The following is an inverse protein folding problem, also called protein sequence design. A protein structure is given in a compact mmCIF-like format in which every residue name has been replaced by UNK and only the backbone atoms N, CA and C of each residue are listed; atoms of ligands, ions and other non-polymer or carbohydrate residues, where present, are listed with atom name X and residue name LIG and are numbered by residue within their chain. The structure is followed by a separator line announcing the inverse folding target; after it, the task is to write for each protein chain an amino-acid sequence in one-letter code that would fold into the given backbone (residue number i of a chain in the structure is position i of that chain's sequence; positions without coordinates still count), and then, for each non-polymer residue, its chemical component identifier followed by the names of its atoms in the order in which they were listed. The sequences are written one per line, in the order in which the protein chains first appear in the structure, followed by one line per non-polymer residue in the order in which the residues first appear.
data_IF_675975714114
#
_entry.id   IF_675975714114
#
_cell.length_a   1.000
_cell.length_b   1.000
_cell.length_c   1.000
_cell.angle_alpha   90.00
_cell.angle_beta   90.00
_cell.angle_gamma   90.00
#
_symmetry.space_group_name_H-M   'P 1'
#
loop_
_entity.id
_entity.type
_entity.pdbx_description
1 polymer ?
#
# COMPACT_ATOMS: atom_id res chain seq x y z
N UNK A 1 -17.37 -20.19 -21.86
CA UNK A 1 -18.12 -18.92 -22.04
C UNK A 1 -18.47 -18.20 -21.14
N UNK A 2 -17.34 -17.37 -20.43
CA UNK A 2 -17.88 -16.07 -18.98
C UNK A 2 -18.28 -14.86 -19.58
N UNK A 3 -19.88 -14.91 -19.49
CA UNK A 3 -20.32 -13.39 -19.92
C UNK A 3 -20.12 -12.72 -18.74
N UNK A 4 -19.26 -11.24 -19.38
CA UNK A 4 -18.94 -10.48 -18.67
C UNK A 4 -19.79 -9.44 -18.71
N UNK A 5 -20.39 -8.66 -18.06
CA UNK A 5 -21.22 -7.58 -18.06
C UNK A 5 -20.38 -6.73 -18.98
N UNK A 6 -20.97 -6.20 -19.80
CA UNK A 6 -20.00 -5.16 -20.99
C UNK A 6 -19.71 -4.01 -19.94
N UNK A 7 -18.37 -3.93 -20.53
CA UNK A 7 -17.90 -2.74 -19.71
C UNK A 7 -17.89 -1.51 -20.09
N UNK A 8 -18.32 -1.39 -18.76
CA UNK A 8 -18.67 0.53 -18.48
C UNK A 8 -17.66 1.23 -18.71
N UNK A 9 -18.42 2.63 -19.82
CA UNK A 9 -17.77 4.00 -20.11
C UNK A 9 -16.47 4.31 -18.75
N UNK A 10 -17.39 4.47 -17.59
CA UNK A 10 -16.22 4.91 -16.06
C UNK A 10 -14.87 3.57 -16.03
N UNK A 11 -15.26 2.36 -16.19
CA UNK A 11 -14.27 0.89 -16.49
C UNK A 11 -13.31 1.69 -17.04
N UNK A 12 -13.45 2.01 -18.18
CA UNK A 12 -12.67 1.91 -19.54
C UNK A 12 -12.09 3.78 -19.34
N UNK A 13 -12.53 4.61 -18.55
CA UNK A 13 -11.69 5.79 -18.29
C UNK A 13 -11.04 5.44 -16.96
N UNK A 14 -11.08 4.72 -16.18
CA UNK A 14 -10.64 4.93 -15.02
C UNK A 14 -9.38 3.63 -14.91
N UNK A 15 -9.64 2.24 -16.08
CA UNK A 15 -8.54 1.26 -16.50
C UNK A 15 -7.52 2.44 -17.28
N UNK A 16 -7.86 2.98 -18.12
CA UNK A 16 -6.93 4.33 -18.77
C UNK A 16 -5.85 5.07 -17.41
N UNK A 17 -6.92 5.78 -16.64
CA UNK A 17 -6.46 6.53 -15.30
C UNK A 17 -5.08 6.04 -14.69
N UNK A 18 -5.45 4.31 -14.47
CA UNK A 18 -4.44 3.10 -14.04
C UNK A 18 -3.00 2.74 -14.64
N UNK A 19 -3.78 2.40 -15.68
CA UNK A 19 -2.52 1.58 -16.97
C UNK A 19 -1.43 3.50 -17.04
N UNK A 20 -2.29 4.46 -17.52
CA UNK A 20 -1.53 5.29 -17.50
C UNK A 20 -0.30 5.86 -16.09
N UNK A 21 -0.76 5.69 -14.90
CA UNK A 21 -0.48 6.45 -13.77
C UNK A 21 0.67 4.76 -13.29
N UNK A 22 0.52 3.86 -13.35
CA UNK A 22 1.05 2.73 -13.05
C UNK A 22 2.15 2.09 -14.21
N UNK A 23 1.85 2.09 -15.58
CA UNK A 23 2.58 1.03 -16.48
C UNK A 23 3.11 2.33 -17.18
N UNK A 24 2.53 2.98 -18.06
CA UNK A 24 3.01 4.28 -18.74
C UNK A 24 4.08 5.20 -17.98
N UNK A 25 3.53 5.67 -17.51
CA UNK A 25 4.22 6.82 -16.58
C UNK A 25 5.54 6.29 -16.06
N UNK A 26 5.94 5.38 -15.19
CA UNK A 26 6.91 4.98 -14.93
C UNK A 26 7.66 4.42 -15.65
N UNK A 27 7.25 3.91 -16.94
CA UNK A 27 8.19 3.23 -17.80
C UNK A 27 8.98 4.34 -18.87
N UNK A 28 7.94 5.39 -18.53
CA UNK A 28 8.70 6.98 -19.35
C UNK A 28 9.80 7.46 -18.58
N UNK A 29 9.83 7.64 -17.51
CA UNK A 29 10.17 8.16 -16.20
C UNK A 29 11.69 7.26 -16.38
N UNK A 30 11.33 5.92 -16.56
CA UNK A 30 12.27 5.03 -16.30
C UNK A 30 13.37 4.96 -17.53
N UNK A 31 12.79 5.31 -19.00
CA UNK A 31 13.54 5.31 -20.00
C UNK A 31 14.46 6.46 -20.07
N UNK A 32 13.62 8.11 -19.40
CA UNK A 32 13.97 8.78 -19.29
C UNK A 32 15.52 9.15 -18.74
N UNK A 33 15.45 8.39 -17.45
CA UNK A 33 16.17 8.12 -16.69
C UNK A 33 17.98 7.32 -17.55
N UNK A 34 17.45 6.28 -18.27
CA UNK A 34 18.22 5.50 -18.88
C UNK A 34 19.37 6.26 -19.90
N UNK A 35 18.61 6.93 -20.77
CA UNK A 35 18.65 7.84 -21.88
C UNK A 35 19.54 8.88 -21.40
N UNK A 36 18.86 9.46 -20.08
CA UNK A 36 20.06 10.67 -19.53
C UNK A 36 21.73 9.98 -19.06
N UNK A 37 21.52 8.56 -18.24
CA UNK A 37 22.34 7.67 -17.96
C UNK A 37 23.24 7.56 -19.05
N UNK A 38 22.78 7.10 -19.91
CA UNK A 38 23.33 6.63 -21.17
C UNK A 38 23.98 8.16 -21.51
N UNK A 39 23.71 8.92 -21.90
CA UNK A 39 23.91 10.26 -22.47
C UNK A 39 25.07 10.61 -21.80
N UNK A 40 25.35 10.83 -20.52
CA UNK A 40 25.94 11.01 -19.43
C UNK A 40 27.40 10.02 -19.40
N UNK A 41 27.57 9.07 -19.66
CA UNK A 41 28.57 7.70 -19.23
C UNK A 41 29.08 8.50 -21.04
N UNK A 42 27.99 8.53 -22.19
CA UNK A 42 29.24 8.54 -23.53
C UNK A 42 29.62 9.58 -23.71
N UNK A 43 29.48 11.15 -22.47
CA UNK A 43 30.14 12.10 -22.49
C UNK A 43 31.71 12.14 -21.96
N UNK A 44 31.77 10.83 -21.75
CA UNK A 44 33.32 10.47 -20.89
C UNK A 44 32.98 11.03 -19.27
N UNK A 45 31.78 11.25 -18.70
CA UNK A 45 31.44 11.23 -17.50
C UNK A 45 31.95 9.95 -16.41
N UNK A 46 31.66 10.19 -15.34
CA UNK A 46 32.22 9.03 -14.16
C UNK A 46 31.04 8.31 -13.62
N UNK A 47 31.59 7.51 -13.21
CA UNK A 47 30.58 6.80 -12.63
C UNK A 47 30.23 7.19 -10.42
N UNK A 48 29.60 8.56 -11.03
CA UNK A 48 29.26 9.04 -9.47
C UNK A 48 27.87 8.79 -9.52
N UNK A 49 27.75 9.39 -8.14
CA UNK A 49 26.66 9.06 -7.63
C UNK A 49 25.20 9.53 -8.21
N UNK A 50 25.35 10.30 -9.00
CA UNK A 50 23.99 11.55 -9.80
C UNK A 50 23.99 10.07 -10.81
N UNK A 51 24.80 9.87 -11.98
CA UNK A 51 24.54 8.94 -12.67
C UNK A 51 24.51 7.40 -12.67
N UNK A 52 24.83 6.91 -11.52
CA UNK A 52 24.87 5.61 -10.57
C UNK A 52 23.30 5.56 -10.32
N UNK A 53 22.61 6.61 -10.01
CA UNK A 53 21.44 6.70 -9.12
C UNK A 53 20.26 6.74 -10.65
N UNK A 54 20.78 7.79 -11.82
CA UNK A 54 20.01 7.69 -12.40
C UNK A 54 19.52 6.15 -13.34
N UNK A 55 21.10 5.15 -13.00
CA UNK A 55 20.64 3.77 -13.93
C UNK A 55 19.43 2.78 -12.77
N UNK A 56 19.74 2.94 -11.45
CA UNK A 56 18.90 2.19 -10.21
C UNK A 56 17.39 2.48 -10.76
N UNK A 57 17.50 4.18 -10.45
CA UNK A 57 16.12 3.93 -10.74
C UNK A 57 15.29 4.69 -12.21
N UNK A 58 15.81 4.42 -13.12
CA UNK A 58 15.55 3.52 -14.44
C UNK A 58 15.41 2.40 -14.85
N UNK A 59 16.04 1.27 -14.12
CA UNK A 59 15.62 -0.11 -14.26
C UNK A 59 14.89 0.10 -13.23
N UNK A 60 14.31 0.21 -12.27
CA UNK A 60 13.33 0.11 -11.29
C UNK A 60 11.84 0.53 -11.98
N UNK A 61 12.05 1.82 -12.21
CA UNK A 61 11.03 2.36 -13.37
C UNK A 61 10.44 1.45 -14.42
N UNK A 62 11.54 1.02 -15.18
CA UNK A 62 10.95 -0.13 -15.97
C UNK A 62 10.09 -1.24 -15.54
N UNK A 63 11.44 -1.88 -15.06
CA UNK A 63 10.53 -3.31 -14.37
C UNK A 63 9.09 -2.98 -13.30
N UNK A 64 8.75 -1.87 -12.83
CA UNK A 64 7.59 -1.38 -11.94
C UNK A 64 6.87 -1.60 -12.79
N UNK A 65 6.85 -0.74 -14.24
CA UNK A 65 5.58 -0.90 -15.44
C UNK A 65 5.63 -2.33 -15.62
N UNK A 66 6.93 -2.82 -15.95
CA UNK A 66 6.60 -4.36 -16.82
C UNK A 66 5.63 -5.51 -15.43
N UNK A 67 5.51 -5.20 -14.23
CA UNK A 67 5.73 -6.26 -13.44
C UNK A 67 3.99 -5.44 -13.19
N UNK A 68 3.26 -4.01 -13.08
CA UNK A 68 2.42 -3.77 -13.13
C UNK A 68 1.94 -4.15 -14.31
N UNK A 69 2.12 -3.74 -15.54
CA UNK A 69 1.42 -4.37 -17.11
C UNK A 69 1.14 -6.00 -17.28
N UNK A 70 2.28 -6.98 -16.75
CA UNK A 70 1.67 -8.26 -16.75
C UNK A 70 0.73 -8.38 -15.68
N UNK A 71 0.55 -7.77 -14.49
CA UNK A 71 -0.48 -7.89 -13.70
C UNK A 71 -2.02 -7.62 -14.39
N UNK A 72 -2.00 -6.18 -15.32
CA UNK A 72 -2.98 -5.66 -15.91
C UNK A 72 -3.99 -6.70 -16.83
N UNK A 73 -2.81 -7.40 -17.45
CA UNK A 73 -3.08 -8.53 -18.92
C UNK A 73 -3.82 -9.35 -18.90
N UNK A 74 -5.00 -9.50 -19.60
CA UNK A 74 -5.66 -10.90 -20.13
C UNK A 74 -5.81 -11.22 -21.10
N UNK A 75 -5.88 -12.57 -21.49
CA UNK A 75 -5.69 -13.56 -20.28
C UNK A 75 -4.62 -13.78 -19.25
N UNK A 76 -4.61 -13.85 -18.00
CA UNK A 76 -4.00 -13.42 -16.77
C UNK A 76 -2.50 -14.83 -17.10
N UNK A 77 -3.27 -15.40 -17.67
CA UNK A 77 -1.92 -16.88 -18.05
C UNK A 77 -1.13 -15.92 -18.91
N UNK A 78 -1.08 -15.05 -20.27
CA UNK A 78 -0.19 -14.15 -20.92
C UNK A 78 0.66 -13.92 -19.80
N UNK A 79 0.13 -12.44 -18.87
CA UNK A 79 1.32 -11.90 -18.33
C UNK A 79 1.72 -13.16 -17.11
N UNK A 80 1.70 -14.07 -16.81
CA UNK A 80 2.56 -15.08 -16.05
C UNK A 80 3.65 -15.21 -16.95
N UNK A 81 2.99 -15.90 -17.95
CA UNK A 81 3.92 -16.46 -19.25
C UNK A 81 5.23 -15.66 -19.19
N UNK A 82 4.59 -14.40 -19.41
CA UNK A 82 5.64 -13.26 -19.86
C UNK A 82 6.43 -12.86 -18.75
N UNK A 83 6.07 -12.97 -17.76
CA UNK A 83 6.45 -12.72 -16.40
C UNK A 83 7.98 -13.59 -15.83
N UNK A 84 7.87 -15.01 -16.27
CA UNK A 84 8.75 -16.03 -15.95
C UNK A 84 9.30 -15.82 -16.86
N UNK A 85 9.06 -15.95 -18.23
CA UNK A 85 10.09 -15.72 -19.24
C UNK A 85 11.24 -14.66 -19.18
N UNK A 86 10.76 -13.68 -18.93
CA UNK A 86 11.34 -12.04 -18.24
C UNK A 86 12.39 -12.70 -16.75
N UNK A 87 11.24 -13.23 -16.04
CA UNK A 87 12.40 -13.08 -15.08
C UNK A 87 13.85 -14.00 -15.52
N UNK A 88 13.69 -15.16 -15.94
CA UNK A 88 14.40 -16.48 -16.54
C UNK A 88 15.68 -15.70 -17.60
N UNK A 89 15.33 -14.91 -18.19
CA UNK A 89 16.30 -14.41 -19.26
C UNK A 89 16.63 -13.58 -18.65
N UNK A 90 16.80 -12.33 -17.68
CA UNK A 90 16.96 -11.47 -17.05
C UNK A 90 17.95 -12.27 -16.06
N UNK A 91 17.38 -13.35 -15.30
CA UNK A 91 18.97 -14.30 -14.32
C UNK A 91 19.80 -15.06 -15.26
N UNK A 92 19.41 -15.54 -16.37
CA UNK A 92 20.40 -15.89 -16.99
C UNK A 92 21.41 -14.92 -17.47
N UNK A 93 20.83 -13.71 -18.61
CA UNK A 93 21.86 -12.76 -18.44
C UNK A 93 22.66 -12.25 -17.47
N UNK A 94 21.94 -12.52 -16.43
CA UNK A 94 22.94 -11.64 -14.97
C UNK A 94 24.21 -12.64 -14.73
N UNK A 95 23.40 -14.24 -14.64
CA UNK A 95 24.50 -14.99 -14.25
C UNK A 95 25.80 -15.40 -15.26
N UNK A 96 25.52 -15.09 -16.64
CA UNK A 96 26.59 -15.10 -17.73
C UNK A 96 27.79 -14.04 -17.83
N UNK A 97 26.81 -13.01 -17.12
CA UNK A 97 27.82 -11.47 -16.94
C UNK A 97 28.53 -11.49 -15.94
N UNK A 98 27.73 -12.51 -14.66
CA UNK A 98 28.60 -11.82 -13.72
C UNK A 98 29.64 -13.38 -13.62
N UNK A 99 29.57 -14.32 -14.36
CA UNK A 99 30.33 -15.72 -14.21
C UNK A 99 31.16 -16.21 -14.77
N UNK A 100 30.99 -15.48 -16.37
CA UNK A 100 31.98 -15.45 -17.97
C UNK A 100 32.48 -14.14 -17.85
N UNK A 101 33.07 -13.06 -16.56
CA UNK A 101 33.49 -11.71 -16.43
C UNK A 101 33.07 -11.00 -17.91
N UNK A 102 32.26 -10.47 -17.38
CA UNK A 102 31.19 -9.41 -18.26
C UNK A 102 32.30 -8.20 -19.10
N UNK A 103 33.18 -8.48 -18.47
CA UNK A 103 34.25 -7.32 -19.15
C UNK A 103 35.13 -7.58 -20.22
N UNK A 104 35.10 -9.04 -20.59
CA UNK A 104 35.78 -9.96 -21.51
C UNK A 104 35.23 -10.30 -22.16
N UNK A 105 33.90 -10.49 -22.26
CA UNK A 105 32.47 -10.67 -23.00
C UNK A 105 31.95 -9.51 -23.43
N UNK A 106 32.16 -8.23 -23.03
CA UNK A 106 32.21 -7.11 -23.39
C UNK A 106 33.33 -6.10 -24.08
N UNK A 107 34.57 -6.85 -24.18
CA UNK A 107 35.88 -6.54 -24.68
C UNK A 107 35.99 -6.14 -26.18
N UNK A 108 35.35 -6.88 -27.02
CA UNK A 108 35.54 -6.37 -28.48
C UNK A 108 34.19 -5.41 -28.51
N UNK A 109 33.74 -5.08 -28.04
CA UNK A 109 32.79 -4.08 -28.44
C UNK A 109 33.52 -2.44 -28.30
N UNK A 110 32.51 -2.24 -29.40
CA UNK A 110 32.90 -0.57 -29.27
C UNK A 110 33.07 0.28 -28.43
N UNK A 111 33.54 1.37 -27.98
CA UNK A 111 33.21 2.06 -26.82
C UNK A 111 32.35 2.23 -26.32
N UNK A 112 31.03 2.77 -27.52
CA UNK A 112 29.75 3.46 -27.02
C UNK A 112 29.06 2.13 -26.53
N UNK A 113 29.18 1.06 -27.60
CA UNK A 113 28.35 0.06 -27.16
C UNK A 113 28.80 -0.55 -25.84
N UNK A 114 29.86 -0.67 -25.42
CA UNK A 114 30.49 -0.69 -24.17
C UNK A 114 29.95 0.10 -22.78
N UNK A 115 29.89 1.19 -22.76
CA UNK A 115 29.14 2.20 -22.08
C UNK A 115 27.81 1.91 -21.98
N UNK A 116 27.42 1.82 -23.09
CA UNK A 116 25.95 1.24 -23.01
C UNK A 116 25.59 -0.26 -22.09
N UNK A 117 26.06 -0.79 -22.52
CA UNK A 117 26.30 -2.24 -21.70
C UNK A 117 26.15 -1.91 -20.16
N UNK A 118 27.46 -1.14 -19.98
CA UNK A 118 27.51 -0.69 -18.66
C UNK A 118 26.37 -0.29 -17.94
N UNK A 119 25.94 0.67 -18.82
CA UNK A 119 24.38 1.09 -17.93
C UNK A 119 23.45 0.36 -17.80
N UNK A 120 23.02 -0.41 -18.56
CA UNK A 120 21.91 -1.30 -18.83
C UNK A 120 22.37 -2.74 -17.31
N UNK A 121 23.35 -2.91 -17.38
CA UNK A 121 24.01 -4.02 -16.30
C UNK A 121 23.44 -3.32 -15.18
N UNK A 122 24.25 -2.60 -15.08
CA UNK A 122 23.68 -1.85 -13.80
C UNK A 122 22.54 -1.27 -13.15
N UNK A 123 21.61 -1.11 -14.40
CA UNK A 123 19.83 -1.07 -14.41
C UNK A 123 19.22 -1.70 -14.25
N UNK A 124 20.00 -3.36 -14.53
CA UNK A 124 19.54 -4.15 -14.28
C UNK A 124 19.28 -5.40 -13.45
N UNK A 125 20.40 -4.40 -12.72
CA UNK A 125 20.21 -5.13 -11.15
C UNK A 125 18.85 -4.86 -10.39
N UNK A 126 18.66 -3.69 -9.69
CA UNK A 126 16.81 -3.54 -9.16
C UNK A 126 15.72 -3.99 -10.33
N UNK A 127 16.30 -4.03 -11.35
CA UNK A 127 14.60 -4.04 -12.41
C UNK A 127 14.53 -6.19 -12.17
N UNK A 128 15.57 -7.03 -12.17
CA UNK A 128 15.81 -8.15 -11.66
C UNK A 128 14.98 -8.67 -10.40
N UNK A 129 15.82 -7.55 -9.53
CA UNK A 129 15.44 -7.82 -8.04
C UNK A 129 13.63 -7.57 -8.32
N UNK A 130 13.18 -6.24 -8.73
CA UNK A 130 11.72 -6.14 -8.91
C UNK A 130 10.78 -6.89 -9.17
N UNK A 131 10.71 -7.16 -10.33
CA UNK A 131 10.52 -8.34 -11.80
C UNK A 131 10.46 -9.99 -10.65
N UNK A 132 11.57 -10.06 -9.82
CA UNK A 132 11.19 -11.39 -8.90
C UNK A 132 10.29 -11.27 -7.45
N UNK A 133 10.23 -9.76 -7.26
CA UNK A 133 9.74 -9.30 -5.86
C UNK A 133 7.90 -9.73 -7.06
N UNK A 134 7.82 -9.09 -7.85
CA UNK A 134 6.50 -9.57 -8.63
C UNK A 134 6.29 -10.79 -8.42
N UNK A 135 7.10 -12.12 -9.20
CA UNK A 135 7.08 -13.35 -9.03
C UNK A 135 6.53 -13.91 -7.86
N UNK A 136 7.11 -13.89 -7.02
CA UNK A 136 7.14 -13.84 -5.62
C UNK A 136 5.60 -13.80 -4.94
N UNK A 137 5.17 -12.40 -5.67
CA UNK A 137 3.97 -11.72 -4.81
C UNK A 137 2.54 -12.73 -6.05
N UNK A 138 3.22 -13.48 -6.94
CA UNK A 138 1.93 -14.34 -8.02
C UNK A 138 1.94 -15.55 -7.07
N UNK A 139 2.95 -16.42 -6.69
CA UNK A 139 3.09 -17.57 -6.01
C UNK A 139 2.46 -17.37 -4.51
N UNK A 140 2.48 -16.04 -4.11
CA UNK A 140 1.86 -16.27 -2.45
C UNK A 140 0.33 -15.97 -2.77
N UNK A 141 0.48 -15.27 -3.78
CA UNK A 141 -1.50 -15.08 -4.24
C UNK A 141 -2.06 -16.14 -4.33
N UNK A 142 -1.08 -17.80 -5.38
CA UNK A 142 -1.70 -18.71 -5.65
C UNK A 142 -1.79 -19.86 -4.37
N UNK A 143 -0.88 -19.86 -3.59
CA UNK A 143 -0.90 -20.11 -2.58
C UNK A 143 -2.40 -19.64 -1.23
N UNK A 144 -2.49 -18.43 -0.90
CA UNK A 144 -3.53 -17.88 -0.66
C UNK A 144 -5.00 -18.51 -0.73
N UNK A 145 -4.95 -18.04 -2.50
CA UNK A 145 -6.01 -18.68 -3.00
C UNK A 145 -6.47 -19.82 -2.99
N UNK A 146 -5.45 -21.16 -3.17
CA UNK A 146 -5.79 -22.82 -2.43
C UNK A 146 -6.46 -22.76 -1.07
N UNK A 147 -5.70 -22.08 -0.27
CA UNK A 147 -6.09 -22.15 0.94
C UNK A 147 -7.33 -21.26 1.65
N UNK A 148 -7.69 -20.21 0.64
CA UNK A 148 -8.67 -19.34 1.33
C UNK A 148 -10.28 -20.22 0.27
N UNK A 149 -9.96 -20.84 -0.60
CA UNK A 149 -11.26 -21.90 -0.93
C UNK A 149 -11.37 -22.78 -0.08
N UNK A 150 -10.65 -23.42 0.52
CA UNK A 150 -11.31 -24.41 1.54
C UNK A 150 -11.68 -23.58 2.70
N UNK A 151 -11.80 -22.46 2.64
CA UNK A 151 -12.22 -21.93 3.97
C UNK A 151 -13.92 -21.30 3.69
N UNK A 152 -14.64 -21.29 4.51
CA UNK A 152 -15.87 -19.95 4.74
C UNK A 152 -15.25 -18.58 4.17
N UNK A 153 -16.06 -18.03 3.03
CA UNK A 153 -15.89 -16.33 2.63
C UNK A 153 -16.07 -15.83 3.69
N UNK A 154 -14.37 -14.95 4.41
CA UNK A 154 -14.89 -14.37 5.84
C UNK A 154 -16.02 -12.93 5.42
N UNK A 155 -17.01 -12.58 6.42
CA UNK A 155 -18.63 -11.77 6.15
C UNK A 155 -17.77 -10.47 6.36
N UNK A 156 -18.71 -9.91 5.86
CA UNK A 156 -17.98 -8.02 6.24
C UNK A 156 -18.80 -7.70 7.04
N UNK A 157 -19.08 -6.62 8.09
CA UNK A 157 -19.50 -6.32 9.07
C UNK A 157 -20.38 -5.51 8.42
N UNK A 158 -21.95 -5.53 8.62
CA UNK A 158 -23.29 -5.63 7.87
C UNK A 158 -23.78 -4.01 9.11
N UNK A 159 -24.37 -3.52 8.40
CA UNK A 159 -25.25 -2.74 9.37
C UNK A 159 -26.44 -3.42 9.83
N UNK A 160 -26.39 -3.23 11.30
CA UNK A 160 -27.27 -3.43 12.27
C UNK A 160 -28.73 -2.09 12.85
N UNK A 161 -29.79 -3.03 12.48
CA UNK A 161 -30.68 -2.03 13.29
C UNK A 161 -30.86 -2.12 14.67
N UNK A 162 -30.66 -0.81 15.05
CA UNK A 162 -30.34 -0.71 16.69
C UNK A 162 -31.33 -1.09 17.61
N UNK A 163 -31.05 -1.84 18.38
CA UNK A 163 -32.03 -2.59 19.75
C UNK A 163 -33.08 -1.34 20.70
N UNK A 164 -32.44 -0.67 20.47
CA UNK A 164 -32.53 0.73 21.70
C UNK A 164 -33.30 2.02 21.40
N UNK A 165 -32.60 2.17 19.95
CA UNK A 165 -32.38 3.77 19.28
C UNK A 165 -33.20 3.73 18.02
N UNK A 166 -33.52 4.56 17.58
CA UNK A 166 -33.72 4.80 16.12
C UNK A 166 -32.17 5.18 15.61
N UNK A 167 -31.71 3.98 14.66
CA UNK A 167 -30.46 4.02 13.71
C UNK A 167 -30.39 2.91 13.56
N UNK A 168 -28.95 3.02 12.80
CA UNK A 168 -28.29 1.68 12.44
C UNK A 168 -27.09 1.60 12.95
N UNK A 169 -26.41 0.67 13.60
CA UNK A 169 -24.90 0.40 14.02
C UNK A 169 -24.31 -0.45 13.28
N UNK A 170 -23.40 -0.35 13.36
CA UNK A 170 -21.88 -1.69 12.32
C UNK A 170 -20.97 -1.78 13.71
N UNK A 171 -20.72 -2.78 13.87
CA UNK A 171 -19.64 -3.08 14.92
C UNK A 171 -18.27 -4.02 13.79
N UNK A 172 -17.27 -3.22 14.05
CA UNK A 172 -15.76 -3.90 13.59
C UNK A 172 -14.68 -3.30 14.67
N UNK A 173 -13.61 -3.97 14.48
CA UNK A 173 -12.34 -3.81 15.22
C UNK A 173 -11.94 -2.45 14.81
N UNK A 174 -10.95 -1.95 15.37
CA UNK A 174 -9.85 -0.88 15.06
C UNK A 174 -8.98 -0.47 15.88
N UNK A 175 -8.16 -0.05 15.32
CA UNK A 175 -6.56 0.95 15.97
C UNK A 175 -6.95 2.63 15.70
N UNK A 176 -7.21 2.96 17.25
CA UNK A 176 -7.43 4.46 17.32
C UNK A 176 -6.14 5.38 16.84
N UNK A 177 -5.88 5.47 15.79
CA UNK A 177 -4.63 6.03 15.39
C UNK A 177 -4.48 6.66 14.61
N UNK A 178 -4.14 8.20 14.84
CA UNK A 178 -3.90 9.22 13.24
C UNK A 178 -3.36 8.93 12.25
N UNK A 179 -3.84 9.39 11.06
CA UNK A 179 -2.95 8.89 10.01
C UNK A 179 -1.31 9.23 9.98
N UNK A 180 -1.51 10.48 10.44
CA UNK A 180 -0.06 11.49 10.84
C UNK A 180 0.68 10.80 11.45
N UNK A 181 0.59 10.29 12.55
CA UNK A 181 1.27 9.31 13.48
C UNK A 181 1.91 7.77 13.24
N UNK A 182 1.10 7.23 11.85
CA UNK A 182 1.31 6.00 11.34
C UNK A 182 2.23 6.45 10.21
N UNK A 183 2.08 7.50 8.94
CA UNK A 183 3.16 8.01 8.17
C UNK A 183 4.33 8.70 8.87
N UNK A 184 4.56 9.27 9.83
CA UNK A 184 5.76 9.53 11.04
C UNK A 184 6.57 8.49 11.24
N UNK A 185 5.81 7.09 12.11
CA UNK A 185 6.05 5.73 12.15
C UNK A 185 6.89 4.66 11.10
N UNK A 186 6.05 5.11 9.75
CA UNK A 186 6.59 4.21 8.50
C UNK A 186 7.85 4.59 8.09
N UNK A 187 7.85 6.26 8.05
CA UNK A 187 8.91 6.94 7.60
C UNK A 187 10.32 6.82 8.63
N UNK A 188 9.83 7.12 9.47
CA UNK A 188 11.18 6.67 10.96
C UNK A 188 11.69 5.17 11.17
N UNK A 189 10.65 3.99 10.51
CA UNK A 189 11.35 3.15 10.73
C UNK A 189 12.09 2.44 9.68
N UNK A 190 11.80 3.34 8.37
CA UNK A 190 12.68 3.10 6.94
C UNK A 190 13.65 3.71 7.03
N UNK A 191 14.25 4.90 7.90
CA UNK A 191 14.99 5.89 8.09
C UNK A 191 15.93 4.97 8.99
N UNK A 192 15.45 4.22 10.17
CA UNK A 192 16.57 3.89 11.02
C UNK A 192 16.70 2.55 10.54
N UNK A 193 16.16 1.73 9.84
CA UNK A 193 16.19 0.13 9.60
C UNK A 193 17.33 0.27 8.34
N UNK A 194 17.10 1.39 7.55
CA UNK A 194 17.82 2.10 6.11
C UNK A 194 19.64 2.17 6.91
N UNK A 195 19.48 3.22 8.02
CA UNK A 195 20.52 3.61 8.75
C UNK A 195 21.39 2.76 9.30
N UNK A 196 20.58 1.66 9.98
CA UNK A 196 21.26 0.09 10.67
C UNK A 196 21.43 -0.75 9.65
N UNK A 197 21.08 -0.60 8.54
CA UNK A 197 21.19 -2.01 7.26
C UNK A 197 22.21 -1.33 6.57
N UNK A 198 22.96 -0.19 6.61
CA UNK A 198 23.63 0.43 5.66
C UNK A 198 24.93 0.05 6.86
N UNK A 199 24.88 0.74 8.02
CA UNK A 199 26.45 0.77 9.19
C UNK A 199 26.42 -0.88 9.08
N UNK A 200 25.43 -1.34 9.37
CA UNK A 200 26.08 -3.39 9.54
C UNK A 200 26.94 -3.75 8.14
N UNK A 201 26.42 -3.20 6.79
CA UNK A 201 27.05 -3.75 5.71
C UNK A 201 28.32 -3.00 6.03
N UNK A 202 28.75 -1.71 6.30
CA UNK A 202 29.76 -1.19 6.19
C UNK A 202 30.60 -2.17 7.31
N UNK A 203 30.24 -2.26 8.82
CA UNK A 203 30.68 -2.88 9.78
C UNK A 203 31.23 -4.71 9.51
N UNK A 204 30.10 -5.31 8.83
CA UNK A 204 30.35 -6.41 8.27
C UNK A 204 31.33 -6.71 6.74
N UNK A 205 32.19 -5.48 6.44
CA UNK A 205 32.61 -5.46 4.85
C UNK A 205 33.71 -7.23 5.23
N UNK A 206 34.20 -7.34 6.38
CA UNK A 206 35.24 -8.47 5.69
C UNK A 206 34.54 -10.00 6.42
N UNK A 207 33.10 -9.83 6.49
CA UNK A 207 32.29 -11.01 6.66
C UNK A 207 31.28 -11.31 5.02
N UNK A 208 31.87 -10.33 4.22
CA UNK A 208 31.57 -10.53 2.92
C UNK A 208 32.72 -11.76 2.06
N UNK A 209 33.54 -11.85 2.61
CA UNK A 209 34.48 -12.66 1.82
C UNK A 209 34.24 -14.10 2.52
N UNK A 210 33.10 -14.57 3.51
CA UNK A 210 33.63 -15.55 3.91
C UNK A 210 31.71 -16.44 3.76
N UNK A 211 30.65 -15.46 3.97
CA UNK A 211 29.44 -15.90 3.04
C UNK A 211 29.41 -15.34 1.79
N UNK A 212 29.77 -14.45 1.29
CA UNK A 212 29.62 -14.02 -0.28
C UNK A 212 28.64 -12.84 0.24
N UNK A 213 28.48 -11.90 -0.80
CA UNK A 213 27.65 -10.88 -1.15
C UNK A 213 26.14 -11.27 -0.65
N UNK A 214 25.61 -11.62 -1.27
CA UNK A 214 24.50 -12.39 -1.55
C UNK A 214 23.47 -12.79 -0.43
N UNK A 215 24.36 -13.88 0.14
CA UNK A 215 24.05 -13.80 1.80
C UNK A 215 23.74 -13.47 2.87
N UNK A 216 25.20 -12.39 2.91
CA UNK A 216 25.16 -11.05 3.71
C UNK A 216 24.12 -10.15 3.72
N UNK A 217 23.74 -9.84 2.40
CA UNK A 217 22.06 -9.28 2.11
C UNK A 217 21.20 -9.42 2.28
N UNK A 218 20.94 -10.65 2.00
CA UNK A 218 19.59 -11.47 2.41
C UNK A 218 19.23 -11.64 4.12
N UNK A 219 20.73 -12.12 4.80
CA UNK A 219 20.54 -12.33 6.25
C UNK A 219 20.50 -10.75 7.23
N UNK A 220 21.00 -9.66 6.58
CA UNK A 220 21.06 -8.34 6.69
C UNK A 220 19.33 -8.01 6.88
N UNK A 221 19.15 -8.41 5.44
CA UNK A 221 17.99 -7.46 5.20
C UNK A 221 16.75 -8.30 6.19
N UNK A 222 16.90 -9.52 6.22
CA UNK A 222 15.73 -10.31 6.77
C UNK A 222 15.40 -9.89 8.31
N UNK A 223 17.15 -10.30 8.75
CA UNK A 223 16.93 -9.95 9.87
C UNK A 223 17.20 -8.73 11.19
N UNK A 224 17.34 -7.84 9.95
CA UNK A 224 16.51 -6.49 10.53
C UNK A 224 15.16 -6.47 10.10
N UNK A 225 15.05 -6.27 8.84
CA UNK A 225 13.35 -5.56 8.03
C UNK A 225 12.29 -7.12 8.95
N UNK A 226 12.24 -8.58 9.07
CA UNK A 226 11.31 -8.99 9.54
C UNK A 226 11.25 -8.78 10.93
N UNK A 227 12.17 -8.69 11.89
CA UNK A 227 11.98 -8.10 12.96
C UNK A 227 11.14 -7.34 13.17
N UNK A 228 11.83 -6.18 12.85
CA UNK A 228 10.91 -5.09 12.83
C UNK A 228 9.51 -4.99 12.41
N UNK A 229 9.16 -5.27 11.48
CA UNK A 229 8.03 -5.49 10.50
C UNK A 229 6.86 -6.73 11.28
N UNK A 230 7.55 -7.35 12.15
CA UNK A 230 6.87 -8.30 13.32
C UNK A 230 6.26 -7.50 14.41
N UNK A 231 7.40 -7.15 15.16
CA UNK A 231 6.72 -6.13 16.17
C UNK A 231 5.84 -4.41 15.66
N UNK A 232 6.29 -4.35 15.08
CA UNK A 232 5.11 -2.88 14.43
C UNK A 232 3.82 -3.64 14.51
N UNK A 233 4.05 -4.79 13.61
CA UNK A 233 2.26 -5.79 13.18
C UNK A 233 2.10 -6.01 14.91
N UNK A 234 2.80 -6.65 15.51
CA UNK A 234 2.04 -6.92 16.93
C UNK A 234 1.98 -5.75 17.74
N UNK A 235 2.61 -4.60 17.72
CA UNK A 235 2.25 -3.63 18.43
C UNK A 235 0.49 -2.77 17.78
N UNK A 236 0.46 -3.02 16.46
CA UNK A 236 -0.81 -2.35 15.69
C UNK A 236 -2.05 -3.77 16.64
N UNK A 237 -1.52 -4.64 16.69
CA UNK A 237 -2.81 -5.62 16.99
C UNK A 237 -2.77 -5.76 18.11
N UNK A 238 -2.38 -5.08 19.10
CA UNK A 238 -2.19 -5.50 20.59
C UNK A 238 -3.06 -4.03 20.48
N UNK A 239 -2.93 -3.13 19.50
CA UNK A 239 -3.68 -1.83 19.93
C UNK A 239 -5.30 -2.08 19.30
N UNK A 240 -5.44 -2.91 18.52
CA UNK A 240 -7.13 -3.18 18.31
C UNK A 240 -8.08 -3.23 19.45
N UNK A 241 -8.95 -2.53 18.91
CA UNK A 241 -9.98 -2.29 19.99
C UNK A 241 -11.61 -2.80 19.01
N UNK A 242 -12.55 -3.26 19.91
CA UNK A 242 -13.84 -3.13 19.29
C UNK A 242 -14.33 -1.89 19.43
N UNK A 243 -14.94 -1.30 17.97
CA UNK A 243 -15.34 -0.02 17.88
C UNK A 243 -16.95 -0.29 17.03
N UNK A 244 -17.55 0.67 17.48
CA UNK A 244 -19.25 0.66 16.70
C UNK A 244 -19.47 2.22 16.32
N UNK A 245 -20.04 2.39 15.18
CA UNK A 245 -20.19 3.48 14.77
C UNK A 245 -21.57 3.25 14.27
N UNK A 246 -22.76 4.48 15.18
CA UNK A 246 -24.35 4.07 14.98
C UNK A 246 -24.44 5.17 14.60
N UNK A 247 -25.49 5.80 13.30
CA UNK A 247 -26.00 6.89 12.72
C UNK A 247 -27.55 6.96 13.52
N UNK A 248 -27.90 7.58 14.26
CA UNK A 248 -29.17 7.87 14.81
C UNK A 248 -29.97 8.87 13.79
N UNK A 249 -31.10 9.63 14.69
CA UNK A 249 -31.48 10.65 13.58
C UNK A 249 -31.20 11.68 13.78
N UNK A 250 -30.48 12.12 14.76
CA UNK A 250 -29.91 13.36 14.08
C UNK A 250 -28.11 13.82 15.45
N UNK A 251 -27.78 12.77 15.72
CA UNK A 251 -26.44 12.34 16.39
C UNK A 251 -25.18 10.93 15.56
N UNK A 252 -24.51 11.50 15.50
CA UNK A 252 -23.52 10.55 15.50
C UNK A 252 -23.14 9.76 16.82
N UNK A 253 -23.04 8.86 16.86
CA UNK A 253 -22.72 7.67 18.24
C UNK A 253 -21.75 7.27 17.36
N UNK A 254 -20.52 6.90 18.71
CA UNK A 254 -18.86 6.25 18.27
C UNK A 254 -18.43 5.87 19.42
N UNK A 255 -18.04 4.35 19.54
CA UNK A 255 -17.88 3.90 20.67
C UNK A 255 -16.55 3.62 20.52
N UNK A 256 -15.88 3.23 21.47
CA UNK A 256 -14.45 3.08 21.27
C UNK A 256 -13.83 2.72 22.50
N UNK A 257 -13.53 1.09 22.69
CA UNK A 257 -13.35 0.33 23.55
C UNK A 257 -13.98 1.10 24.78
N UNK A 258 -13.89 1.27 25.63
CA UNK A 258 -15.24 1.80 26.58
C UNK A 258 -15.28 3.17 27.19
N UNK A 259 -15.42 3.88 26.05
CA UNK A 259 -15.25 5.45 25.58
C UNK A 259 -16.77 5.49 24.94
N UNK A 260 -17.92 6.67 25.10
CA UNK A 260 -18.65 6.68 23.90
C UNK A 260 -18.80 7.89 23.77
N UNK A 261 -18.63 8.41 22.46
CA UNK A 261 -18.45 9.41 21.90
C UNK A 261 -20.23 9.74 21.20
N UNK A 262 -20.70 11.05 21.55
CA UNK A 262 -22.10 11.55 21.01
C UNK A 262 -21.61 12.87 20.13
N UNK A 263 -21.97 13.04 18.63
CA UNK A 263 -21.67 14.34 18.09
C UNK A 263 -22.86 14.53 17.47
N UNK A 264 -23.83 15.36 17.86
CA UNK A 264 -24.69 15.62 16.90
C UNK A 264 -24.37 16.26 15.33
N UNK A 265 -25.42 16.28 14.89
CA UNK A 265 -25.05 16.69 13.15
C UNK A 265 -25.21 17.83 12.84
N UNK A 266 -25.69 19.01 13.65
CA UNK A 266 -25.25 20.03 13.53
C UNK A 266 -23.58 20.81 14.19
N UNK A 267 -23.23 19.74 14.84
CA UNK A 267 -21.87 19.98 15.57
C UNK A 267 -20.93 19.14 15.08
N UNK A 268 -21.13 18.58 13.69
CA UNK A 268 -20.25 17.54 13.36
C UNK A 268 -19.93 18.25 11.92
N UNK A 269 -18.05 18.30 12.21
CA UNK A 269 -17.26 19.03 11.26
C UNK A 269 -16.84 18.63 10.03
N UNK A 270 -16.40 17.26 10.07
CA UNK A 270 -16.01 16.37 9.20
C UNK A 270 -15.89 14.69 9.66
N UNK A 271 -16.48 14.26 8.48
CA UNK A 271 -16.53 12.83 8.84
C UNK A 271 -16.05 11.93 7.52
N UNK A 272 -15.20 11.35 7.38
CA UNK A 272 -14.31 10.73 6.57
C UNK A 272 -14.57 8.81 6.44
N UNK A 273 -15.26 8.33 5.86
CA UNK A 273 -15.25 6.71 5.77
C UNK A 273 -14.80 6.16 4.77
N UNK A 274 -14.44 5.23 4.66
CA UNK A 274 -13.25 4.59 3.40
C UNK A 274 -13.40 3.09 3.92
N UNK A 275 -14.13 2.82 2.52
CA UNK A 275 -14.82 0.79 2.78
C UNK A 275 -13.90 -0.16 3.13
N UNK A 276 -12.45 -0.13 2.26
CA UNK A 276 -11.72 -1.27 1.68
C UNK A 276 -10.01 -0.57 2.31
N UNK A 277 -9.25 -1.87 1.99
CA UNK A 277 -8.02 -1.55 1.80
C UNK A 277 -7.63 -1.68 3.11
N UNK A 278 -6.15 -2.06 3.56
CA UNK A 278 -5.41 -1.72 4.14
C UNK A 278 -5.69 -0.87 5.34
N UNK A 279 -6.19 0.27 4.85
CA UNK A 279 -6.49 1.74 5.13
C UNK A 279 -8.09 2.27 5.36
N UNK A 280 -8.76 1.15 4.99
CA UNK A 280 -10.24 1.15 5.60
C UNK A 280 -10.47 2.43 6.81
N UNK A 281 -10.92 3.04 7.36
CA UNK A 281 -11.20 4.18 8.34
C UNK A 281 -12.22 4.88 8.27
N UNK A 282 -12.67 5.29 9.53
CA UNK A 282 -13.21 6.21 9.92
C UNK A 282 -12.29 7.74 10.46
N UNK A 283 -12.91 8.31 10.47
CA UNK A 283 -12.23 9.95 10.72
C UNK A 283 -13.36 10.69 11.02
N UNK A 284 -13.51 11.11 12.53
CA UNK A 284 -14.49 12.06 12.96
C UNK A 284 -13.99 12.72 13.19
N UNK A 285 -14.41 14.42 13.08
CA UNK A 285 -14.03 15.52 13.48
C UNK A 285 -15.55 16.90 14.34
N UNK A 286 -15.54 16.60 15.42
CA UNK A 286 -16.95 17.86 15.93
C UNK A 286 -16.83 18.65 17.54
N UNK A 287 -17.62 18.64 17.45
CA UNK A 287 -18.17 19.26 19.44
C UNK A 287 -19.20 18.39 19.82
N UNK A 288 -18.98 17.16 20.98
CA UNK A 288 -20.08 16.87 21.69
C UNK A 288 -19.66 16.06 22.93
N UNK A 289 -20.33 15.55 23.36
CA UNK A 289 -19.90 15.08 24.51
C UNK A 289 -19.56 13.24 24.57
N UNK A 290 -18.39 13.26 25.51
CA UNK A 290 -17.90 12.37 25.84
C UNK A 290 -18.04 12.06 27.11
N UNK A 291 -19.11 10.62 26.96
CA UNK A 291 -19.30 9.65 28.03
C UNK A 291 -18.40 8.63 28.67
N UNK A 292 -17.78 8.36 29.30
CA UNK A 292 -17.27 6.88 30.05
C UNK A 292 -18.75 6.03 29.92
N UNK A 293 -18.19 4.75 29.87
CA UNK A 293 -19.50 3.65 29.51
C UNK A 293 -20.49 3.68 31.13
N UNK A 294 -20.74 4.41 31.39
CA UNK A 294 -21.59 4.12 32.89
C UNK A 294 -22.50 5.70 32.69
N UNK A 295 -23.63 5.19 32.54
CA UNK A 295 -24.82 6.81 33.08
C UNK A 295 -24.25 7.93 33.70
N UNK A 296 -23.98 8.87 33.50
CA UNK A 296 -23.49 10.33 34.42
C UNK A 296 -22.25 10.82 33.73
N UNK A 297 -22.40 12.37 33.61
CA UNK A 297 -21.80 13.09 33.15
C UNK A 297 -20.28 13.48 32.91
N UNK A 298 -21.06 13.42 30.91
CA UNK A 298 -20.16 13.85 29.92
C UNK A 298 -19.89 15.06 30.18
N UNK A 299 -18.66 15.87 29.52
CA UNK A 299 -18.45 17.05 29.57
C UNK A 299 -19.01 17.95 28.13
N UNK A 300 -20.20 18.39 28.28
CA UNK A 300 -20.94 18.95 26.80
C UNK A 300 -19.92 20.13 26.36
N UNK A 301 -19.57 19.90 24.76
CA UNK A 301 -18.62 20.68 24.47
C UNK A 301 -17.47 20.37 24.14
N UNK A 302 -16.81 19.21 24.42
CA UNK A 302 -15.44 18.70 23.94
C UNK A 302 -15.18 18.86 22.89
N UNK A 303 -13.86 18.98 22.08
CA UNK A 303 -13.77 18.74 20.65
C UNK A 303 -13.37 17.15 20.62
N UNK A 304 -14.15 17.04 19.95
CA UNK A 304 -13.99 15.41 19.57
C UNK A 304 -12.87 15.24 17.86
N UNK A 305 -11.95 14.50 17.75
CA UNK A 305 -10.97 14.09 17.03
C UNK A 305 -10.50 12.90 16.94
N UNK A 306 -11.16 12.23 16.11
CA UNK A 306 -11.33 10.49 16.33
C UNK A 306 -10.73 10.11 14.73
N UNK A 307 -9.73 9.27 14.91
CA UNK A 307 -9.17 8.47 13.71
C UNK A 307 -8.99 7.04 13.96
N UNK A 308 -9.69 6.04 13.47
CA UNK A 308 -10.05 4.95 13.88
C UNK A 308 -9.59 3.90 12.46
N UNK A 309 -9.10 2.59 12.40
CA UNK A 309 -7.96 2.21 10.89
C UNK A 309 -8.75 1.16 11.54
N UNK A 310 -9.76 0.32 10.53
CA UNK A 310 -10.16 -0.86 10.89
C UNK A 310 -9.11 -1.65 9.80
N UNK A 311 -8.67 -0.82 8.95
CA UNK A 311 -8.00 -1.90 7.65
C UNK A 311 -6.71 -2.66 8.46
N UNK A 312 -5.99 -2.00 9.33
CA UNK A 312 -4.98 -2.41 10.03
C UNK A 312 -5.59 -3.23 11.85
N UNK A 313 -6.26 -3.27 11.72
CA UNK A 313 -6.64 -4.10 12.82
C UNK A 313 -7.11 -5.81 12.37
N UNK A 314 -7.11 -6.18 13.70
CA UNK A 314 -6.80 -7.77 14.07
C UNK A 314 -8.60 -8.10 13.55
N UNK A 315 -8.76 -8.53 12.48
CA UNK A 315 -10.45 -8.93 12.19
C UNK A 315 -10.76 -10.46 13.18
N UNK A 316 -11.38 -10.47 13.59
CA UNK A 316 -12.47 -11.78 14.40
C UNK A 316 -11.65 -12.55 13.39
N UNK A 317 -12.23 -14.03 14.01
CA UNK A 317 -11.92 -14.98 12.95
C UNK A 317 -13.15 -14.89 12.00
N UNK A 318 -13.49 -15.39 10.47
CA UNK A 318 -14.74 -15.59 10.05
C UNK A 318 -15.24 -14.22 9.35
N UNK A 319 -14.25 -13.29 9.60
CA UNK A 319 -14.98 -11.40 9.58
C UNK A 319 -14.02 -10.86 8.47
N UNK A 320 -14.15 -9.73 7.73
CA UNK A 320 -13.07 -9.23 7.33
C UNK A 320 -12.73 -7.71 7.91
N UNK A 321 -11.81 -7.21 7.69
CA UNK A 321 -11.80 -5.85 8.35
C UNK A 321 -12.19 -4.66 7.42
N UNK A 322 -12.93 -4.92 6.60
CA UNK A 322 -13.55 -3.54 5.88
C UNK A 322 -14.24 -3.01 6.59
N UNK A 323 -15.31 -2.07 6.30
CA UNK A 323 -16.41 -1.08 6.27
C UNK A 323 -16.74 -1.35 5.30
N UNK A 324 -18.40 -1.46 5.72
CA UNK A 324 -19.91 -1.77 4.75
C UNK A 324 -20.30 -0.12 4.31
N UNK A 325 -20.61 -0.02 3.18
CA UNK A 325 -21.12 1.64 2.57
C UNK A 325 -21.91 2.13 3.35
N UNK A 326 -21.86 3.36 4.12
CA UNK A 326 -22.70 4.29 4.46
C UNK A 326 -23.94 3.97 4.03
N UNK A 327 -25.43 4.05 4.97
CA UNK A 327 -25.99 3.98 4.49
C UNK A 327 -27.14 5.40 3.79
N UNK A 328 -27.72 4.85 2.87
CA UNK A 328 -28.03 6.23 1.93
C UNK A 328 -28.69 7.34 2.66
N UNK A 329 -29.90 6.51 3.74
CA UNK A 329 -30.48 7.59 4.87
C UNK A 329 -29.80 8.77 5.36
N UNK A 330 -28.31 8.33 5.60
CA UNK A 330 -27.19 8.53 6.62
C UNK A 330 -26.65 10.16 5.43
N UNK A 331 -26.83 10.05 4.53
CA UNK A 331 -26.62 11.35 3.33
C UNK A 331 -27.31 12.02 3.16
N UNK A 332 -28.55 11.82 3.25
CA UNK A 332 -30.02 13.22 2.93
C UNK A 332 -29.98 13.81 4.44
N UNK A 333 -29.53 13.17 5.68
CA UNK A 333 -29.46 13.55 6.94
C UNK A 333 -27.96 14.62 7.15
N UNK A 334 -27.00 14.15 6.65
CA UNK A 334 -25.74 14.99 6.95
C UNK A 334 -25.89 16.25 5.57
N UNK A 335 -26.69 15.95 4.66
CA UNK A 335 -27.27 17.16 3.58
C UNK A 335 -27.82 18.00 4.51
N UNK A 336 -29.03 17.79 4.80
CA UNK A 336 -29.87 18.41 5.56
C UNK A 336 -28.86 19.25 6.71
N UNK A 337 -28.17 18.78 7.49
CA UNK A 337 -27.50 19.44 8.70
C UNK A 337 -26.46 20.03 7.97
N UNK A 338 -26.46 20.61 6.40
CA UNK A 338 -25.78 21.59 5.87
C UNK A 338 -24.07 21.03 5.54
N UNK A 339 -23.85 19.55 5.78
CA UNK A 339 -22.88 18.65 5.27
C UNK A 339 -22.75 18.80 3.60
N UNK A 340 -21.33 19.11 3.10
CA UNK A 340 -21.14 18.86 1.63
C UNK A 340 -20.69 17.61 1.95
N UNK A 341 -20.99 16.68 0.63
CA UNK A 341 -20.47 15.05 0.58
C UNK A 341 -19.79 15.38 -1.11
N UNK A 342 -18.42 14.89 -0.76
CA UNK A 342 -17.29 14.47 -1.60
C UNK A 342 -16.88 12.86 -1.64
N UNK A 343 -17.50 12.04 -2.86
CA UNK A 343 -16.83 11.08 -3.10
C UNK A 343 -15.98 11.16 -3.87
N UNK A 344 -15.10 10.13 -3.54
CA UNK A 344 -13.83 9.64 -4.51
C UNK A 344 -14.62 9.12 -5.58
N UNK A 345 -14.06 8.56 -7.20
CA UNK A 345 -14.96 8.36 -8.59
C UNK A 345 -15.24 7.07 -7.87
N UNK A 346 -14.66 6.09 -7.48
CA UNK A 346 -14.72 4.85 -6.82
C UNK A 346 -16.18 4.63 -5.77
N UNK A 347 -16.76 5.53 -5.01
CA UNK A 347 -17.25 5.27 -3.82
C UNK A 347 -16.35 4.79 -2.32
N UNK A 348 -14.79 4.52 -2.72
CA UNK A 348 -14.39 3.98 -1.90
C UNK A 348 -14.03 4.72 -0.30
N UNK A 349 -14.03 6.21 -1.11
CA UNK A 349 -13.94 7.24 0.42
C UNK A 349 -14.72 7.83 0.05
N UNK A 350 -15.74 8.45 1.10
CA UNK A 350 -16.82 9.30 1.34
C UNK A 350 -16.58 10.31 2.16
N UNK A 351 -16.37 11.51 2.00
CA UNK A 351 -15.96 12.70 3.06
C UNK A 351 -17.08 13.14 2.65
N UNK A 352 -17.52 13.92 4.34
CA UNK A 352 -18.47 14.80 4.69
C UNK A 352 -17.93 16.09 4.99
N UNK A 353 -18.16 17.41 4.54
CA UNK A 353 -17.65 18.53 5.67
C UNK A 353 -18.38 19.54 5.38
N UNK A 354 -18.79 20.19 6.52
CA UNK A 354 -19.48 21.58 6.59
C UNK A 354 -18.74 22.62 5.77
N UNK A 355 -19.66 23.35 5.24
CA UNK A 355 -19.77 24.23 4.40
C UNK A 355 -19.67 25.25 5.08
N UNK A 356 -18.05 26.18 4.90
CA UNK A 356 -18.03 27.19 5.22
C UNK A 356 -18.69 28.52 5.94
#
# INVERSE_FOLDING_TARGET
MTDTAPETAADRRIRATVTRRFVRDPFVIGVVLLVAAIAWTLAGGDLDFFPFLLMLLGGFGIAFSFVNATMEMRPARIGVILHVIVAAVLTATMLVVIEFDGAELLADLPEPARAIALVLQIAAGPATGWIWLGLLSRVTDLFRHRDTAKRPAPTPPAWQREDTADGSRVEFPAVPLRMRALTISIVLIVVVVGLAGAALLIALDGAGMLLGPRIAIIVVGAGLALPVYLVLLAVIRRRTLPCSVAFGDDELRIRVGAATHRIPFDELETLVWRTRSDYARVEVRGTGTKGAGTEGTGAEGAAVDLSLIAGLAKAPAGRTSELPAVPRRVFRRLELAGMTVQRTRRDEVVTFRRGV
#
